data_IF_590606266502
#
_entry.id   IF_590606266502
#
_cell.length_a   1.000
_cell.length_b   1.000
_cell.length_c   1.000
_cell.angle_alpha   90.00
_cell.angle_beta   90.00
_cell.angle_gamma   90.00
#
_symmetry.space_group_name_H-M   'P 1'
#
loop_
_entity.id
_entity.type
_entity.pdbx_description
1 polymer ?
#
# COMPACT_ATOMS: atom_id res chain seq x y z
N UNK A 1 -23.06 -5.16 -4.06
CA UNK A 1 -21.85 -6.35 -4.32
C UNK A 1 -21.37 -6.12 -5.96
N UNK A 2 -22.46 -6.12 -6.93
CA UNK A 2 -22.40 -6.43 -8.35
C UNK A 2 -21.07 -5.56 -8.65
N UNK A 3 -20.91 -4.25 -8.64
CA UNK A 3 -19.90 -3.66 -9.02
C UNK A 3 -18.49 -3.54 -8.55
N UNK A 4 -18.29 -4.37 -7.46
CA UNK A 4 -17.14 -5.15 -6.91
C UNK A 4 -16.47 -6.56 -7.90
N UNK A 5 -17.68 -7.06 -7.96
CA UNK A 5 -17.13 -8.59 -8.62
C UNK A 5 -16.53 -8.18 -9.87
N UNK A 6 -17.48 -7.63 -10.79
CA UNK A 6 -17.46 -7.09 -12.42
C UNK A 6 -15.97 -6.03 -12.07
N UNK A 7 -15.68 -5.43 -11.70
CA UNK A 7 -14.30 -4.65 -11.72
C UNK A 7 -13.30 -5.50 -11.03
N UNK A 8 -13.59 -6.28 -10.51
CA UNK A 8 -12.21 -7.35 -9.86
C UNK A 8 -12.20 -8.06 -11.47
N UNK A 9 -13.45 -9.07 -11.67
CA UNK A 9 -13.12 -9.62 -12.68
C UNK A 9 -12.27 -9.08 -14.01
N UNK A 10 -12.74 -7.87 -14.69
CA UNK A 10 -12.24 -7.37 -15.50
C UNK A 10 -10.70 -6.68 -15.13
N UNK A 11 -10.15 -6.00 -13.76
CA UNK A 11 -9.03 -5.62 -13.44
C UNK A 11 -8.15 -7.10 -13.08
N UNK A 12 -8.13 -7.96 -12.83
CA UNK A 12 -7.51 -8.73 -12.73
C UNK A 12 -7.35 -10.27 -14.39
N UNK A 13 -8.55 -10.13 -15.14
CA UNK A 13 -7.76 -9.95 -16.37
C UNK A 13 -6.89 -9.12 -17.12
N UNK A 14 -7.20 -7.92 -16.74
CA UNK A 14 -6.53 -7.36 -17.90
C UNK A 14 -4.67 -7.16 -17.13
N UNK A 15 -5.04 -8.00 -16.14
CA UNK A 15 -3.22 -7.87 -15.34
C UNK A 15 -2.84 -9.16 -15.81
N UNK A 16 -4.13 -10.54 -15.51
CA UNK A 16 -3.07 -11.57 -16.50
C UNK A 16 -2.89 -11.40 -17.99
N UNK A 17 -4.02 -10.90 -18.34
CA UNK A 17 -3.30 -10.07 -20.10
C UNK A 17 -2.19 -9.57 -20.14
N UNK A 18 -2.05 -8.61 -19.18
CA UNK A 18 -0.73 -7.80 -19.08
C UNK A 18 0.71 -8.58 -18.87
N UNK A 19 0.37 -10.11 -18.15
CA UNK A 19 1.59 -10.95 -18.53
C UNK A 19 1.95 -11.22 -19.46
N UNK A 20 1.10 -11.55 -20.59
CA UNK A 20 1.10 -12.24 -21.52
C UNK A 20 1.62 -11.55 -23.11
N UNK A 21 1.04 -10.18 -22.71
CA UNK A 21 1.21 -9.26 -24.01
C UNK A 21 3.29 -8.28 -23.96
N UNK A 22 3.32 -7.92 -25.28
CA UNK A 22 4.70 -7.45 -25.11
C UNK A 22 4.76 -5.91 -24.32
N UNK A 23 5.97 -5.72 -24.04
CA UNK A 23 6.31 -4.54 -22.94
C UNK A 23 5.33 -3.33 -23.63
N UNK A 24 5.30 -2.85 -25.15
CA UNK A 24 5.01 -1.45 -25.34
C UNK A 24 2.98 -1.77 -25.13
N UNK A 25 2.92 -2.73 -25.02
CA UNK A 25 1.17 -2.98 -24.48
C UNK A 25 0.60 -3.37 -23.13
N UNK A 26 1.53 -3.32 -22.47
CA UNK A 26 1.47 -3.91 -21.28
C UNK A 26 1.21 -1.91 -20.44
N UNK A 27 1.80 -1.18 -21.10
CA UNK A 27 1.63 0.16 -19.97
C UNK A 27 0.06 0.26 -20.23
N UNK A 28 -0.52 0.49 -21.38
CA UNK A 28 -1.97 0.54 -20.89
C UNK A 28 -2.76 -0.19 -20.63
N UNK A 29 -2.87 -1.19 -20.75
CA UNK A 29 -3.20 -2.38 -19.79
C UNK A 29 -3.41 -2.63 -18.36
N UNK A 30 -2.31 -2.35 -17.79
CA UNK A 30 -2.06 -2.12 -16.53
C UNK A 30 -2.47 -0.79 -16.06
N UNK A 31 -2.13 0.44 -16.71
CA UNK A 31 -2.67 1.24 -15.98
C UNK A 31 -4.43 1.37 -16.34
N UNK A 32 -4.93 0.73 -16.98
CA UNK A 32 -6.73 0.59 -16.90
C UNK A 32 -6.77 -0.31 -15.82
N UNK A 33 -6.19 -1.12 -15.41
CA UNK A 33 -6.09 -2.08 -14.26
C UNK A 33 -6.26 -1.52 -12.79
N UNK A 34 -5.30 -0.87 -12.80
CA UNK A 34 -4.95 -0.22 -11.78
C UNK A 34 -6.02 0.69 -11.65
N UNK A 35 -6.57 1.50 -12.10
CA UNK A 35 -7.35 2.95 -12.52
C UNK A 35 -8.31 2.46 -12.66
N UNK A 36 -8.86 1.49 -12.60
CA UNK A 36 -10.42 0.91 -12.25
C UNK A 36 -10.52 0.61 -10.73
N UNK A 37 -9.66 -0.31 -10.42
CA UNK A 37 -9.34 -0.39 -8.84
C UNK A 37 -9.56 0.53 -8.11
N UNK A 38 -8.76 2.07 -8.37
CA UNK A 38 -8.49 2.98 -7.66
C UNK A 38 -9.88 3.54 -7.89
N UNK A 39 -10.38 3.79 -8.90
CA UNK A 39 -11.91 4.68 -9.30
C UNK A 39 -13.41 4.01 -8.42
N UNK A 40 -12.93 2.56 -8.62
CA UNK A 40 -13.94 1.80 -7.35
C UNK A 40 -13.80 2.45 -5.84
N UNK A 41 -12.87 2.41 -5.59
CA UNK A 41 -12.67 3.15 -4.49
C UNK A 41 -12.64 4.27 -4.05
N UNK A 42 -12.85 4.90 -5.07
CA UNK A 42 -12.87 6.39 -4.93
C UNK A 42 -14.33 7.05 -5.13
N UNK A 43 -15.05 5.85 -5.79
CA UNK A 43 -16.64 6.16 -5.70
C UNK A 43 -17.10 5.33 -4.52
N UNK A 44 -17.01 4.76 -3.72
CA UNK A 44 -17.68 4.55 -2.67
C UNK A 44 -18.03 5.50 -1.71
N UNK A 45 -19.32 5.19 -1.25
CA UNK A 45 -19.78 5.74 -0.49
C UNK A 45 -19.40 6.07 1.20
N UNK A 46 -19.31 7.25 1.58
CA UNK A 46 -18.85 7.68 2.60
C UNK A 46 -18.91 6.56 4.11
N UNK A 47 -19.73 5.90 4.46
CA UNK A 47 -20.10 4.77 4.96
C UNK A 47 -19.97 3.45 4.56
N UNK A 48 -18.84 3.42 3.56
CA UNK A 48 -18.06 2.00 3.39
C UNK A 48 -16.34 2.21 3.30
N UNK A 49 -15.88 1.54 4.81
CA UNK A 49 -14.87 1.56 5.28
C UNK A 49 -15.12 2.41 6.49
N UNK A 50 -14.59 1.83 7.73
CA UNK A 50 -14.21 2.29 9.04
C UNK A 50 -14.04 3.81 9.03
N UNK A 51 -12.38 3.58 8.74
CA UNK A 51 -11.29 5.08 8.50
C UNK A 51 -11.49 5.77 7.17
N UNK A 52 -13.03 5.93 6.93
CA UNK A 52 -13.34 7.00 5.81
C UNK A 52 -13.94 7.61 7.06
N UNK A 53 -14.50 6.98 7.39
CA UNK A 53 -15.87 7.67 8.82
C UNK A 53 -15.22 8.98 9.65
N UNK A 54 -14.00 7.62 10.66
CA UNK A 54 -13.68 7.80 11.31
C UNK A 54 -12.49 8.85 11.40
N UNK A 55 -11.93 8.83 10.25
CA UNK A 55 -10.46 9.36 10.02
C UNK A 55 -10.05 10.87 9.07
N UNK A 56 -11.14 9.67 7.76
CA UNK A 56 -10.86 10.53 6.33
C UNK A 56 -11.48 11.77 6.32
N UNK A 57 -12.65 11.45 6.32
CA UNK A 57 -14.28 12.56 6.61
C UNK A 57 -13.30 13.65 7.46
N UNK A 58 -13.15 13.71 8.98
CA UNK A 58 -12.63 14.87 9.44
C UNK A 58 -11.88 15.52 9.20
N UNK A 59 -11.13 14.79 8.62
CA UNK A 59 -9.22 15.28 8.18
C UNK A 59 -9.27 16.20 6.70
N UNK A 60 -10.72 15.33 6.02
CA UNK A 60 -11.13 16.19 4.43
C UNK A 60 -11.55 17.41 4.66
N UNK A 61 -12.95 17.04 5.49
CA UNK A 61 -13.30 18.56 6.12
C UNK A 61 -13.05 20.03 7.06
N UNK A 62 -11.54 19.23 8.13
CA UNK A 62 -10.61 20.13 8.13
C UNK A 62 -9.74 20.83 7.18
N UNK A 63 -8.92 20.17 6.14
CA UNK A 63 -8.59 20.60 4.72
C UNK A 63 -9.26 21.40 4.19
N UNK A 64 -10.79 21.39 4.13
CA UNK A 64 -11.49 21.76 3.10
C UNK A 64 -12.21 23.31 3.86
N UNK A 65 -12.07 23.63 4.66
CA UNK A 65 -12.14 25.05 5.58
C UNK A 65 -11.33 25.50 5.78
N UNK A 66 -9.97 24.77 6.31
CA UNK A 66 -8.64 25.77 6.79
C UNK A 66 -8.30 26.90 5.93
N UNK A 67 -7.72 27.50 6.16
CA UNK A 67 -6.87 28.56 5.10
C UNK A 67 -5.79 28.86 5.90
N UNK A 68 -4.76 28.22 6.48
CA UNK A 68 -3.57 27.88 7.11
C UNK A 68 -3.56 26.49 6.96
N UNK A 69 -2.16 26.38 7.28
CA UNK A 69 -1.65 24.77 7.34
C UNK A 69 -2.01 24.79 9.45
N UNK A 70 -1.29 25.62 9.59
CA UNK A 70 -1.57 26.09 11.06
C UNK A 70 -2.97 25.75 11.64
N UNK A 71 -3.97 26.10 11.18
CA UNK A 71 -5.99 26.31 11.74
C UNK A 71 -5.86 24.57 11.10
N UNK A 72 -5.38 23.92 9.85
CA UNK A 72 -5.65 22.80 9.02
C UNK A 72 -5.14 21.84 10.33
N UNK A 73 -3.65 21.93 11.33
CA UNK A 73 -3.25 20.67 11.84
C UNK A 73 -3.57 20.95 13.19
N UNK A 74 -3.90 22.16 13.88
CA UNK A 74 -5.07 22.22 14.55
C UNK A 74 -6.12 21.73 14.95
N UNK A 75 -6.90 21.53 13.79
CA UNK A 75 -8.23 21.29 13.87
C UNK A 75 -8.62 20.28 14.54
N UNK A 76 -9.39 19.62 15.41
CA UNK A 76 -10.05 18.82 16.56
C UNK A 76 -10.98 17.84 15.77
N UNK A 77 -11.08 16.68 15.98
CA UNK A 77 -12.40 16.11 15.67
C UNK A 77 -12.33 14.57 16.52
N UNK A 78 -13.63 14.69 16.69
CA UNK A 78 -13.38 13.16 17.64
C UNK A 78 -13.46 11.36 16.34
N UNK A 79 -12.76 10.65 16.83
CA UNK A 79 -12.48 9.44 16.34
C UNK A 79 -13.07 8.64 17.00
N UNK A 80 -13.56 8.80 18.39
CA UNK A 80 -14.60 7.71 19.10
C UNK A 80 -15.37 9.16 19.93
N UNK A 81 -16.33 9.35 20.61
CA UNK A 81 -17.23 10.15 21.53
C UNK A 81 -16.27 10.54 22.96
N UNK A 82 -15.92 9.86 22.97
CA UNK A 82 -14.83 9.98 24.56
C UNK A 82 -13.38 10.65 24.42
N UNK A 83 -12.61 10.76 22.89
CA UNK A 83 -11.22 11.63 22.98
C UNK A 83 -11.48 12.68 21.98
N UNK A 84 -11.01 13.49 21.96
CA UNK A 84 -10.68 14.81 21.51
C UNK A 84 -9.02 14.26 20.69
N UNK A 85 -9.45 14.16 19.03
CA UNK A 85 -8.17 13.71 18.48
C UNK A 85 -8.10 15.27 17.82
N UNK A 86 -6.44 15.20 17.40
CA UNK A 86 -6.06 16.49 16.60
C UNK A 86 -5.68 15.96 14.96
N UNK A 87 -5.33 16.55 14.29
CA UNK A 87 -4.67 16.39 12.89
C UNK A 87 -3.46 16.06 12.91
N UNK A 88 -2.80 16.99 13.74
CA UNK A 88 -1.46 16.67 13.71
C UNK A 88 -1.16 15.82 15.00
N UNK A 89 -1.95 14.81 15.53
CA UNK A 89 -1.52 14.02 16.28
C UNK A 89 -1.13 12.53 15.62
N UNK A 90 -1.85 13.03 14.12
CA UNK A 90 -1.62 11.90 13.22
C UNK A 90 -0.47 11.39 12.76
N UNK A 91 -0.42 10.22 11.92
CA UNK A 91 1.09 10.14 11.08
C UNK A 91 1.13 11.17 9.96
N UNK A 92 2.11 11.92 9.79
CA UNK A 92 2.41 13.47 9.11
C UNK A 92 1.83 12.80 7.71
N UNK A 93 2.16 11.92 6.98
CA UNK A 93 1.74 11.75 5.23
C UNK A 93 0.20 11.30 4.92
N UNK A 94 -0.34 11.03 6.08
CA UNK A 94 -1.76 10.86 5.56
C UNK A 94 -2.90 12.22 5.91
N UNK A 95 -2.65 13.26 6.67
CA UNK A 95 -3.23 14.28 6.62
C UNK A 95 -2.58 15.41 5.55
N UNK A 96 -1.05 15.03 5.29
CA UNK A 96 -0.59 16.01 3.97
C UNK A 96 -0.84 15.53 2.87
N UNK A 97 -1.09 14.36 2.68
CA UNK A 97 -1.80 13.84 1.17
C UNK A 97 -3.30 14.15 1.07
N UNK A 98 -3.60 14.02 2.30
CA UNK A 98 -5.41 14.43 2.21
C UNK A 98 -5.71 16.18 2.15
N UNK A 99 -4.97 16.53 2.61
CA UNK A 99 -4.64 18.27 2.51
C UNK A 99 -4.01 18.62 1.08
N UNK A 100 -3.20 18.02 0.39
CA UNK A 100 -2.77 18.24 -1.06
C UNK A 100 -3.78 18.54 -2.05
N UNK A 101 -4.17 17.03 -2.08
CA UNK A 101 -5.46 16.41 -2.54
C UNK A 101 -6.54 17.14 -3.05
N UNK A 102 -7.21 17.56 -1.40
CA UNK A 102 -8.31 18.43 -0.93
C UNK A 102 -8.53 20.07 -1.55
N UNK A 103 -7.06 20.57 -1.57
CA UNK A 103 -6.96 22.07 -2.04
C UNK A 103 -6.31 21.78 -3.25
N UNK A 104 -6.31 20.88 -3.99
CA UNK A 104 -6.46 20.56 -5.85
C UNK A 104 -8.02 20.22 -6.50
N UNK A 105 -8.52 19.41 -5.52
CA UNK A 105 -9.11 19.33 -5.97
C UNK A 105 -10.78 18.94 -5.87
N UNK A 106 -11.01 19.59 -4.41
CA UNK A 106 -12.26 19.85 -3.49
C UNK A 106 -12.85 18.88 -3.38
N UNK A 107 -12.56 17.51 -4.11
CA UNK A 107 -13.28 16.11 -4.21
C UNK A 107 -12.67 14.68 -2.78
N UNK A 108 -13.64 14.64 -2.36
CA UNK A 108 -13.77 13.69 -1.76
C UNK A 108 -13.42 12.36 -2.11
N UNK A 109 -14.15 12.06 -3.51
CA UNK A 109 -13.71 10.88 -4.72
C UNK A 109 -12.10 10.68 -4.78
N UNK A 110 -11.57 12.12 -5.45
CA UNK A 110 -10.07 12.27 -5.69
C UNK A 110 -9.21 11.76 -4.30
N UNK A 111 -9.72 11.97 -3.24
CA UNK A 111 -8.56 12.04 -2.07
C UNK A 111 -8.73 10.05 -2.08
N UNK A 112 -10.00 9.87 -2.15
CA UNK A 112 -10.61 8.16 -2.04
C UNK A 112 -9.16 7.46 -2.96
N UNK A 113 -9.32 8.10 -4.06
CA UNK A 113 -8.75 7.37 -5.59
C UNK A 113 -7.31 7.31 -4.87
N UNK A 114 -6.75 8.17 -4.88
CA UNK A 114 -5.23 8.82 -4.14
C UNK A 114 -5.22 7.60 -3.43
N UNK A 115 -5.34 7.44 -1.95
CA UNK A 115 -5.22 6.83 -1.34
C UNK A 115 -5.04 5.25 -1.76
N UNK A 116 -6.00 4.88 -2.50
CA UNK A 116 -6.29 3.52 -2.75
C UNK A 116 -4.86 3.16 -4.10
N UNK A 117 -4.49 4.49 -4.79
CA UNK A 117 -3.12 4.44 -5.54
C UNK A 117 -1.85 4.40 -4.88
N UNK A 118 -1.85 4.82 -3.60
CA UNK A 118 -0.87 5.13 -2.83
C UNK A 118 -0.70 3.34 -2.16
N UNK A 119 -1.68 2.26 -2.40
CA UNK A 119 -1.87 1.18 -1.99
C UNK A 119 -1.46 0.22 -3.12
N UNK A 120 -2.32 0.47 -4.06
CA UNK A 120 -1.55 -0.38 -5.27
C UNK A 120 -0.47 -0.71 -6.03
N UNK A 121 -0.41 0.92 -6.24
CA UNK A 121 1.20 1.27 -7.29
C UNK A 121 2.49 0.53 -6.06
N UNK A 122 2.69 0.32 -4.93
CA UNK A 122 3.41 -0.07 -4.78
C UNK A 122 3.74 -1.38 -4.62
N UNK A 123 2.24 -1.99 -4.25
CA UNK A 123 2.01 -3.48 -4.75
C UNK A 123 2.68 -3.86 -5.83
N UNK A 124 1.73 -3.40 -6.92
CA UNK A 124 2.12 -3.26 -8.28
C UNK A 124 4.15 -3.52 -8.62
N UNK A 125 4.18 -2.39 -8.40
CA UNK A 125 5.54 -2.22 -8.23
C UNK A 125 6.92 -3.52 -8.04
N UNK A 126 6.48 -3.89 -6.82
CA UNK A 126 7.02 -4.79 -5.51
C UNK A 126 6.33 -6.49 -6.62
N UNK A 127 5.69 -6.38 -6.93
CA UNK A 127 5.07 -8.05 -7.73
C UNK A 127 5.73 -7.81 -9.12
N UNK A 128 6.10 -6.77 -10.01
CA UNK A 128 7.30 -6.72 -11.30
C UNK A 128 8.39 -7.24 -10.80
N UNK A 129 8.57 -6.41 -9.79
CA UNK A 129 10.24 -6.77 -9.29
C UNK A 129 10.31 -8.05 -8.86
N UNK A 130 9.64 -9.09 -8.29
CA UNK A 130 9.22 -10.46 -8.42
C UNK A 130 9.53 -11.13 -9.54
N UNK A 131 10.57 -11.79 -10.27
CA UNK A 131 10.12 -12.58 -11.45
C UNK A 131 9.45 -13.63 -11.33
N UNK A 132 9.08 -14.42 -9.96
CA UNK A 132 8.84 -15.72 -10.11
C UNK A 132 7.19 -15.88 -9.70
N UNK A 133 6.66 -14.75 -9.81
CA UNK A 133 5.24 -14.08 -9.35
C UNK A 133 4.43 -13.55 -10.39
N UNK A 134 3.06 -13.98 -10.93
CA UNK A 134 2.29 -13.44 -12.07
C UNK A 134 1.64 -12.70 -11.21
N UNK A 135 1.63 -11.37 -12.43
CA UNK A 135 0.75 -9.85 -11.77
C UNK A 135 -1.00 -10.23 -11.31
N UNK A 136 -1.47 -11.14 -12.09
CA UNK A 136 -2.65 -11.07 -12.62
C UNK A 136 -2.99 -12.23 -11.02
N UNK A 137 -2.63 -13.64 -10.53
CA UNK A 137 -2.32 -14.14 -9.79
C UNK A 137 -2.54 -13.33 -8.42
N UNK A 138 -1.17 -12.51 -8.30
CA UNK A 138 -0.75 -11.39 -7.16
C UNK A 138 -2.37 -10.42 -7.22
N UNK A 139 -2.95 -9.87 -7.84
CA UNK A 139 -4.13 -9.00 -8.06
C UNK A 139 -5.16 -9.42 -8.22
N UNK A 140 -5.36 -10.83 -7.83
CA UNK A 140 -6.27 -11.69 -7.35
C UNK A 140 -6.17 -12.25 -6.12
N UNK A 141 -4.91 -12.35 -5.39
CA UNK A 141 -4.95 -12.26 -3.74
C UNK A 141 -4.99 -11.31 -3.71
N UNK A 142 -4.86 -9.61 -3.82
CA UNK A 142 -4.92 -8.86 -3.51
C UNK A 142 -6.87 -8.54 -3.32
N UNK A 143 -7.19 -8.49 -4.97
CA UNK A 143 -8.59 -8.07 -4.72
C UNK A 143 -9.77 -9.28 -4.33
N UNK A 144 -9.32 -10.24 -3.45
CA UNK A 144 -10.19 -11.17 -2.54
C UNK A 144 -9.78 -10.82 -0.91
N UNK A 145 -8.67 -11.24 -1.35
CA UNK A 145 -8.61 -10.83 0.20
C UNK A 145 -7.95 -8.81 1.32
N UNK A 146 -7.42 -8.41 0.36
CA UNK A 146 -6.98 -7.20 0.69
C UNK A 146 -7.77 -5.67 0.39
N UNK A 147 -8.22 -5.93 -0.95
CA UNK A 147 -8.94 -4.74 -1.23
C UNK A 147 -10.16 -4.28 -0.12
N UNK A 148 -11.06 -4.81 0.72
CA UNK A 148 -11.60 -4.69 1.23
C UNK A 148 -10.75 -4.04 2.53
N UNK A 149 -10.29 -4.68 3.22
CA UNK A 149 -9.40 -4.30 3.97
C UNK A 149 -8.72 -2.89 3.74
N UNK A 150 -8.30 -2.98 2.92
CA UNK A 150 -7.39 -1.39 2.36
C UNK A 150 -8.46 -0.09 2.02
N UNK A 151 -9.61 0.18 2.31
CA UNK A 151 -10.79 0.97 2.53
C UNK A 151 -10.96 0.92 4.00
N UNK A 152 -11.07 -0.01 5.08
CA UNK A 152 -11.07 0.27 6.24
C UNK A 152 -9.81 0.55 7.25
N UNK A 153 -8.99 -0.20 6.32
CA UNK A 153 -7.24 0.49 7.21
C UNK A 153 -6.34 0.94 6.58
N UNK A 154 -7.01 2.39 5.83
CA UNK A 154 -6.46 2.82 4.61
C UNK A 154 -4.37 3.26 4.97
N UNK A 155 -4.39 4.36 6.36
CA UNK A 155 -2.76 4.16 6.59
C UNK A 155 -2.21 2.64 6.82
N UNK A 156 -2.76 2.10 7.20
CA UNK A 156 -1.83 0.72 7.52
C UNK A 156 -1.87 -0.05 6.43
N UNK A 157 -2.68 -0.05 5.34
CA UNK A 157 -2.56 -0.67 3.79
C UNK A 157 -1.74 0.35 3.38
N UNK A 158 -1.51 1.24 3.12
CA UNK A 158 -0.65 1.99 2.18
C UNK A 158 0.74 1.84 2.89
N UNK A 159 0.64 1.57 3.85
CA UNK A 159 2.46 1.39 4.88
C UNK A 159 2.99 -0.45 4.43
N UNK A 160 1.94 -1.42 4.71
CA UNK A 160 2.13 -2.75 4.08
C UNK A 160 2.32 -2.34 2.98
N UNK A 161 1.99 -1.98 1.75
CA UNK A 161 1.92 -2.13 0.36
C UNK A 161 3.19 -1.81 0.04
N UNK A 162 3.83 -0.52 0.82
CA UNK A 162 5.17 -0.12 1.16
C UNK A 162 6.45 -1.14 1.59
N UNK A 163 6.04 -1.47 2.84
CA UNK A 163 6.19 -3.10 3.04
C UNK A 163 7.17 -3.89 2.34
N UNK A 164 6.02 -4.49 1.56
CA UNK A 164 6.20 -5.64 0.44
C UNK A 164 6.92 -4.70 -0.57
N UNK A 165 7.06 -3.73 -1.24
CA UNK A 165 8.07 -3.52 -1.58
C UNK A 165 9.46 -3.05 -1.42
N UNK A 166 9.23 -3.09 0.08
CA UNK A 166 10.95 -2.59 0.59
C UNK A 166 11.08 -4.01 0.74
N UNK A 167 10.60 -4.84 0.76
CA UNK A 167 11.10 -6.11 0.98
C UNK A 167 11.86 -6.58 -0.27
N UNK A 168 10.67 -6.53 -1.70
CA UNK A 168 11.31 -6.83 -2.50
C UNK A 168 12.79 -6.03 -2.94
N UNK A 169 12.59 -5.11 -2.84
CA UNK A 169 14.06 -4.06 -3.06
C UNK A 169 15.12 -4.80 -1.80
N UNK A 170 14.97 -5.00 -0.57
CA UNK A 170 15.42 -5.72 0.64
C UNK A 170 16.37 -7.25 0.33
N UNK A 171 15.58 -8.28 -0.74
CA UNK A 171 15.71 -9.65 -1.19
C UNK A 171 16.81 -8.76 -2.38
N UNK A 172 16.80 -7.69 -3.20
CA UNK A 172 17.44 -7.53 -4.07
C UNK A 172 18.86 -7.07 -3.84
N UNK A 173 19.39 -6.77 -2.75
CA UNK A 173 20.13 -6.41 -2.11
C UNK A 173 20.20 -4.67 -2.34
N UNK A 174 19.27 -3.86 -2.82
CA UNK A 174 19.17 -2.51 -2.39
C UNK A 174 18.76 -2.02 -1.37
N UNK A 175 19.40 -1.83 -0.21
CA UNK A 175 19.03 -1.63 0.81
C UNK A 175 18.69 -0.12 0.96
N UNK A 176 19.23 0.56 0.69
CA UNK A 176 18.71 1.97 0.17
C UNK A 176 17.54 2.29 -0.21
N UNK A 177 16.92 1.91 -0.98
CA UNK A 177 15.34 2.05 -1.99
C UNK A 177 14.09 1.24 -0.63
N UNK A 178 15.09 0.11 -0.03
CA UNK A 178 14.11 -0.71 0.87
C UNK A 178 14.57 0.11 2.13
N UNK A 179 15.25 1.27 2.62
CA UNK A 179 15.07 1.68 4.23
C UNK A 179 14.02 3.05 3.72
N UNK A 180 13.95 3.61 2.25
CA UNK A 180 13.39 4.93 1.89
C UNK A 180 11.87 4.10 2.00
N UNK A 181 11.97 3.10 1.66
CA UNK A 181 10.11 2.46 1.33
C UNK A 181 9.56 2.33 3.14
N UNK A 182 10.39 1.71 3.95
CA UNK A 182 10.12 1.53 5.22
C UNK A 182 9.77 3.32 6.18
N UNK A 183 10.58 4.11 5.70
CA UNK A 183 10.44 5.29 6.11
C UNK A 183 9.27 6.10 6.11
N UNK A 184 9.27 5.81 4.51
CA UNK A 184 7.54 6.66 4.38
C UNK A 184 6.39 5.45 4.36
N UNK A 185 6.33 4.22 4.88
CA UNK A 185 5.74 3.32 5.52
C UNK A 185 5.85 3.97 7.05
N UNK A 186 6.95 4.24 7.30
CA UNK A 186 6.31 4.52 9.20
C UNK A 186 6.17 6.19 9.26
N UNK A 187 5.57 6.59 7.95
CA UNK A 187 5.55 8.07 7.91
C UNK A 187 3.75 8.21 7.64
N UNK A 188 3.20 6.92 6.91
CA UNK A 188 1.93 6.88 7.04
C UNK A 188 1.39 5.83 8.28
N UNK A 189 2.08 5.08 9.12
CA UNK A 189 1.78 4.37 10.11
C UNK A 189 2.81 3.42 10.81
N UNK A 190 2.85 4.38 12.24
CA UNK A 190 4.04 4.10 13.06
C UNK A 190 3.96 2.42 13.04
N UNK A 191 3.35 1.13 13.24
CA UNK A 191 2.93 -0.19 13.57
C UNK A 191 4.31 -0.72 12.39
N UNK A 192 4.49 0.65 10.83
CA UNK A 192 5.45 -0.26 10.00
C UNK A 192 6.60 -0.78 10.69
N UNK A 193 7.37 -0.03 11.41
CA UNK A 193 8.81 -0.37 12.07
C UNK A 193 8.81 -1.69 12.39
N UNK A 194 7.87 -2.51 12.56
CA UNK A 194 7.97 -3.93 12.71
C UNK A 194 8.10 -5.26 11.29
N UNK A 195 7.96 -4.37 10.39
CA UNK A 195 8.37 -4.79 9.03
C UNK A 195 10.41 -5.41 9.14
N UNK A 196 10.85 -4.15 9.75
CA UNK A 196 12.21 -4.01 9.89
C UNK A 196 12.28 -5.87 10.57
N UNK A 197 11.89 -5.88 11.29
CA UNK A 197 12.04 -7.40 12.04
C UNK A 197 11.92 -8.18 10.86
N UNK A 198 10.77 -8.47 9.72
CA UNK A 198 10.67 -9.59 9.55
C UNK A 198 11.70 -9.70 8.32
N UNK A 199 12.50 -8.34 8.08
CA UNK A 199 13.37 -8.32 6.57
C UNK A 199 14.64 -8.64 7.82
N UNK A 200 15.43 -9.06 8.88
CA UNK A 200 16.12 -9.29 9.91
C UNK A 200 16.13 -10.98 9.93
N UNK A 201 14.84 -11.16 10.17
CA UNK A 201 14.36 -12.51 9.84
C UNK A 201 14.63 -13.07 8.81
N UNK A 202 14.46 -13.03 7.83
CA UNK A 202 14.68 -13.23 6.50
C UNK A 202 16.08 -13.74 5.76
N UNK A 203 16.57 -12.29 6.53
CA UNK A 203 18.03 -12.55 6.34
C UNK A 203 19.10 -13.59 7.36
N UNK A 204 18.35 -13.70 8.23
CA UNK A 204 18.88 -14.93 9.43
C UNK A 204 18.43 -16.00 9.05
N UNK A 205 17.23 -16.58 8.23
CA UNK A 205 16.72 -17.87 7.70
C UNK A 205 17.94 -18.12 6.77
N UNK A 206 17.50 -16.65 5.57
CA UNK A 206 18.51 -17.42 4.42
C UNK A 206 20.00 -17.52 4.72
N UNK A 207 20.72 -17.09 5.40
CA UNK A 207 21.96 -17.03 5.95
C UNK A 207 22.33 -18.31 6.18
N UNK A 208 21.41 -18.76 7.45
CA UNK A 208 21.32 -19.80 8.29
C UNK A 208 21.58 -21.03 7.26
N UNK A 209 20.40 -21.22 6.50
CA UNK A 209 20.33 -22.51 5.10
C UNK A 209 21.22 -22.45 4.41
N UNK A 210 22.22 -21.27 4.10
CA UNK A 210 22.96 -20.85 3.05
C UNK A 210 24.66 -21.70 3.70
N UNK A 211 24.90 -21.68 4.89
CA UNK A 211 26.08 -22.04 5.83
C UNK A 211 25.55 -23.51 6.51
N UNK A 212 24.32 -24.09 6.24
CA UNK A 212 24.47 -25.19 6.59
C UNK A 212 24.66 -25.78 5.43
N UNK A 213 23.97 -25.84 4.11
CA UNK A 213 24.29 -26.60 3.15
C UNK A 213 25.91 -26.43 2.74
N UNK A 214 26.59 -25.03 2.71
CA UNK A 214 28.07 -25.27 2.81
C UNK A 214 28.63 -25.77 3.37
N UNK A 215 28.70 -26.15 4.76
CA UNK A 215 29.23 -27.14 5.65
C UNK A 215 28.76 -28.70 5.57
N UNK A 216 27.51 -28.86 4.85
CA UNK A 216 27.54 -30.25 4.50
C UNK A 216 28.19 -30.73 3.40
N UNK A 217 28.61 -29.78 2.18
CA UNK A 217 28.99 -30.33 1.15
C UNK A 217 30.39 -30.47 1.86
N UNK A 218 31.10 -29.78 2.25
CA UNK A 218 33.00 -29.60 2.52
C UNK A 218 32.59 -31.10 3.21
N UNK A 219 31.57 -31.53 4.43
CA UNK A 219 31.81 -32.43 5.14
C UNK A 219 32.03 -33.85 4.55
N UNK A 220 31.29 -33.93 3.19
CA UNK A 220 31.48 -35.08 2.12
C UNK A 220 32.32 -35.05 1.16
N UNK A 221 33.34 -34.24 1.11
CA UNK A 221 34.76 -33.62 0.44
C UNK A 221 35.54 -34.52 1.08
N UNK A 222 35.15 -34.60 2.42
CA UNK A 222 36.29 -34.86 3.20
C UNK A 222 36.51 -36.52 3.42
N UNK A 223 35.52 -36.88 3.16
CA UNK A 223 34.85 -38.12 3.52
C UNK A 223 35.16 -39.36 1.71
N UNK A 224 35.77 -38.47 0.88
CA UNK A 224 36.09 -39.23 -0.28
C UNK A 224 37.90 -39.08 -0.33
#
# INVERSE_FOLDING_TARGET
MTPYIVVFMISIGLFALSDRVKYTQRKPIVFISVMALCLLAGMRAVGVGTDTRVYLMPVYEAAKRSHSIGEYLNSSFHAFTWTTDYVKDMEPLFPLLVLIVTKITGSLYCVQTILELCVILPLYVAVRKDKNTSLGMAMFVFCMAFYNPSMNMMRQSIAMSLGVLGFEYWKNAEKKNSFICVIIAFLFHTSSLLILLIYLLYDYIVKGTTLSITGNNVSKRNET
#
